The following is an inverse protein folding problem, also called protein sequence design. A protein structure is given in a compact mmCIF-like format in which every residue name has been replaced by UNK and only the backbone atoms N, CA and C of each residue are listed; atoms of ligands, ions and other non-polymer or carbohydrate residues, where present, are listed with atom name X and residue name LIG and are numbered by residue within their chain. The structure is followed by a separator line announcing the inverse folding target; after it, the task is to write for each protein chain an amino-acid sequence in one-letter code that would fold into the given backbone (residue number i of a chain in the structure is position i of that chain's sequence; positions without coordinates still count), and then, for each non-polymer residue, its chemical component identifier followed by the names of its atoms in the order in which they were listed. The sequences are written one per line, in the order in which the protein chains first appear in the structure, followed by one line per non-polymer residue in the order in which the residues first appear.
data_IF_228916460856
#
_entry.id   IF_228916460856
#
_cell.length_a   1.000
_cell.length_b   1.000
_cell.length_c   1.000
_cell.angle_alpha   90.00
_cell.angle_beta   90.00
_cell.angle_gamma   90.00
#
_symmetry.space_group_name_H-M   'P 1'
#
loop_
_entity.id
_entity.type
_entity.pdbx_description
1 polymer ?
#
# COMPACT_ATOMS: atom_id res chain seq x y z
N UNK A 1 4.81 -9.77 -49.90
CA UNK A 1 4.62 -10.55 -48.89
C UNK A 1 4.88 -10.76 -47.78
N UNK A 2 4.50 -9.94 -46.25
CA UNK A 2 4.85 -10.41 -45.37
C UNK A 2 4.38 -12.00 -44.96
N UNK A 3 5.47 -12.77 -44.94
CA UNK A 3 5.52 -14.02 -44.37
C UNK A 3 5.09 -14.24 -42.79
N UNK A 4 4.36 -15.29 -42.73
CA UNK A 4 3.31 -15.15 -41.46
C UNK A 4 4.10 -15.30 -40.01
N UNK A 5 5.32 -15.95 -40.61
CA UNK A 5 6.21 -15.96 -39.36
C UNK A 5 6.87 -14.74 -38.96
N UNK A 6 7.13 -13.83 -39.54
CA UNK A 6 7.73 -12.32 -39.17
C UNK A 6 6.35 -11.83 -38.45
N UNK A 7 4.95 -11.89 -38.74
CA UNK A 7 3.55 -11.73 -37.88
C UNK A 7 3.69 -12.49 -36.25
N UNK A 8 4.00 -13.58 -36.44
CA UNK A 8 3.80 -14.48 -35.36
C UNK A 8 5.25 -14.44 -34.35
N UNK A 9 6.51 -13.66 -35.06
CA UNK A 9 7.39 -13.43 -34.04
C UNK A 9 7.34 -11.94 -33.66
N UNK A 10 6.66 -11.05 -34.33
CA UNK A 10 6.35 -9.56 -33.76
C UNK A 10 5.36 -9.69 -32.74
N UNK A 11 4.43 -10.72 -32.72
CA UNK A 11 3.25 -10.50 -31.64
C UNK A 11 3.79 -11.23 -30.51
N UNK A 12 4.26 -12.14 -30.67
CA UNK A 12 5.33 -12.77 -29.34
C UNK A 12 6.16 -11.92 -28.48
N UNK A 13 6.75 -11.16 -29.75
CA UNK A 13 7.90 -9.58 -29.15
C UNK A 13 6.76 -9.03 -27.99
N UNK A 14 6.04 -8.49 -28.57
CA UNK A 14 4.55 -7.63 -27.97
C UNK A 14 4.40 -8.01 -27.04
N UNK A 15 3.99 -9.95 -26.65
CA UNK A 15 3.45 -10.63 -25.75
C UNK A 15 4.51 -10.42 -24.74
N UNK A 16 5.98 -10.91 -25.04
CA UNK A 16 7.06 -10.61 -24.26
C UNK A 16 6.98 -9.39 -23.05
N UNK A 17 7.18 -8.47 -23.81
CA UNK A 17 7.23 -6.63 -23.39
C UNK A 17 5.64 -6.36 -22.49
N UNK A 18 4.72 -6.51 -22.75
CA UNK A 18 3.37 -7.03 -22.02
C UNK A 18 3.65 -7.09 -20.86
N UNK A 19 4.17 -8.59 -20.79
CA UNK A 19 4.41 -9.38 -19.23
C UNK A 19 5.35 -9.05 -18.72
N UNK A 20 6.36 -8.64 -19.22
CA UNK A 20 7.51 -7.77 -18.39
C UNK A 20 7.01 -6.55 -18.10
N UNK A 21 6.64 -5.50 -18.62
CA UNK A 21 6.10 -4.33 -17.66
C UNK A 21 4.98 -4.37 -16.48
N UNK A 22 3.74 -5.91 -17.11
CA UNK A 22 3.11 -5.89 -16.06
C UNK A 22 3.54 -6.96 -14.83
N UNK A 23 4.68 -7.06 -14.65
CA UNK A 23 5.48 -7.98 -13.26
C UNK A 23 6.05 -6.65 -12.57
N UNK A 24 6.50 -5.68 -13.28
CA UNK A 24 7.43 -4.24 -12.59
C UNK A 24 6.12 -3.74 -11.79
N UNK A 25 4.58 -3.32 -13.08
CA UNK A 25 3.86 -2.57 -11.92
C UNK A 25 3.14 -3.60 -10.93
N UNK A 26 3.16 -4.73 -10.20
CA UNK A 26 2.55 -5.72 -9.67
C UNK A 26 3.68 -5.38 -8.52
N UNK A 27 4.82 -5.24 -8.67
CA UNK A 27 5.93 -5.23 -7.72
C UNK A 27 5.61 -3.74 -6.55
N UNK A 28 5.60 -2.61 -7.64
CA UNK A 28 5.57 -1.33 -7.67
C UNK A 28 4.35 -1.67 -6.56
N UNK A 29 3.20 -2.16 -6.99
CA UNK A 29 2.09 -1.95 -6.41
C UNK A 29 1.88 -2.89 -4.85
N UNK A 30 2.60 -3.90 -4.86
CA UNK A 30 2.79 -4.52 -3.49
C UNK A 30 3.91 -3.40 -2.64
N UNK A 31 4.92 -3.32 -2.75
CA UNK A 31 5.80 -2.24 -2.11
C UNK A 31 5.01 -1.20 -1.65
N UNK A 32 4.21 -0.87 -2.96
CA UNK A 32 3.65 0.99 -2.03
C UNK A 32 2.22 0.26 -0.97
N UNK A 33 1.40 -0.97 -0.91
CA UNK A 33 0.59 -1.01 -0.04
C UNK A 33 1.29 -1.84 1.31
N UNK A 34 2.67 -2.45 1.51
CA UNK A 34 3.89 -2.88 2.23
C UNK A 34 4.26 -1.84 3.07
N UNK A 35 4.02 -0.33 2.21
CA UNK A 35 4.70 0.66 2.86
C UNK A 35 3.80 1.40 3.44
N UNK A 36 2.01 1.57 3.12
CA UNK A 36 1.07 1.65 3.50
C UNK A 36 0.85 1.18 4.96
N UNK A 37 0.68 -0.40 4.70
CA UNK A 37 0.71 -0.85 6.01
C UNK A 37 1.74 -1.00 7.15
N UNK A 38 3.16 -0.69 6.86
CA UNK A 38 3.66 -0.07 7.82
C UNK A 38 3.59 1.39 8.30
N UNK A 39 2.84 2.43 7.60
CA UNK A 39 2.80 3.72 8.22
C UNK A 39 1.99 3.28 9.20
N UNK A 40 0.80 2.53 8.55
CA UNK A 40 -0.61 2.27 9.81
C UNK A 40 -0.15 1.37 11.38
N UNK A 41 0.85 0.66 11.23
CA UNK A 41 1.43 0.23 12.60
C UNK A 41 1.75 0.84 13.43
N UNK A 42 3.29 1.57 12.88
CA UNK A 42 3.61 2.20 13.73
C UNK A 42 3.02 3.53 14.29
N UNK A 43 1.36 4.00 13.35
CA UNK A 43 0.46 4.79 13.96
C UNK A 43 0.10 4.87 14.92
N UNK A 44 -0.23 3.54 14.36
CA UNK A 44 -1.67 2.62 15.78
C UNK A 44 -0.58 2.42 16.90
N UNK A 45 1.48 1.88 16.65
CA UNK A 45 1.77 1.51 17.92
C UNK A 45 2.23 2.95 18.69
N UNK A 46 1.85 4.18 17.95
CA UNK A 46 2.49 5.36 18.76
C UNK A 46 0.91 5.86 19.37
N UNK A 47 -0.56 5.62 18.83
CA UNK A 47 -1.60 5.78 19.65
C UNK A 47 -1.62 5.10 20.98
N UNK A 48 -1.19 3.80 20.87
CA UNK A 48 -1.52 2.81 21.65
C UNK A 48 0.04 2.64 22.93
N UNK A 49 0.71 3.43 22.49
CA UNK A 49 2.40 3.66 23.38
C UNK A 49 1.82 5.03 24.37
N UNK A 50 1.03 6.13 23.73
CA UNK A 50 0.47 7.16 24.80
C UNK A 50 -0.04 6.26 26.12
N UNK A 51 0.04 6.66 26.71
CA UNK A 51 -0.74 6.21 28.14
C UNK A 51 -1.96 6.61 28.29
N UNK A 52 -2.96 6.46 28.07
CA UNK A 52 -4.39 6.65 28.12
C UNK A 52 -4.85 7.08 29.29
N UNK A 53 -5.22 8.35 28.91
CA UNK A 53 -5.70 9.79 30.54
C UNK A 53 -6.14 8.80 31.56
N UNK A 54 -5.57 8.88 32.71
CA UNK A 54 -6.18 7.67 33.76
C UNK A 54 -7.24 8.70 34.08
N UNK A 55 -8.24 7.65 34.87
CA UNK A 55 -9.73 7.56 34.77
C UNK A 55 -10.24 8.84 35.43
N UNK A 56 -9.35 9.72 36.40
CA UNK A 56 -9.10 10.85 37.02
C UNK A 56 -9.43 11.98 36.45
N UNK A 57 -8.20 11.69 35.48
CA UNK A 57 -8.28 13.01 33.99
C UNK A 57 -9.14 12.90 33.12
N UNK A 58 -9.78 11.63 32.75
CA UNK A 58 -11.08 11.69 31.64
C UNK A 58 -11.86 12.71 32.75
N UNK A 59 -12.47 12.35 34.19
CA UNK A 59 -13.77 12.46 35.01
C UNK A 59 -13.10 14.00 35.03
N UNK A 60 -12.28 14.84 34.95
CA UNK A 60 -11.61 15.92 35.01
C UNK A 60 -12.44 16.74 33.91
N UNK A 61 -11.64 16.53 32.71
CA UNK A 61 -12.50 16.96 31.20
C UNK A 61 -13.60 16.76 30.82
N UNK A 62 -14.30 15.34 31.51
CA UNK A 62 -15.84 15.61 31.65
C UNK A 62 -16.54 16.74 32.25
N UNK A 63 -15.91 16.61 33.47
CA UNK A 63 -16.65 18.28 34.00
C UNK A 63 -16.38 19.58 33.49
N UNK A 64 -15.40 19.49 33.03
CA UNK A 64 -15.03 21.10 32.54
C UNK A 64 -15.86 20.80 31.02
N UNK A 65 -16.23 19.91 30.57
CA UNK A 65 -16.86 20.25 29.33
C UNK A 65 -15.96 20.17 27.93
N UNK A 66 -15.13 19.44 27.97
CA UNK A 66 -13.66 19.29 26.94
C UNK A 66 -13.56 18.10 26.61
N UNK A 67 -14.75 16.99 26.04
CA UNK A 67 -14.38 15.73 26.21
C UNK A 67 -14.70 16.06 24.69
#
# INVERSE_FOLDING_TARGET
MLKPVFLSLLLALCAAMYFLGRSDCQQDYIEQQAGVQEHVRQQTAAIHAKPNAKRDALLELMRRGKL
#
